data_IF_488831202241
#
_entry.id   IF_488831202241
#
_cell.length_a   1.000
_cell.length_b   1.000
_cell.length_c   1.000
_cell.angle_alpha   90.00
_cell.angle_beta   90.00
_cell.angle_gamma   90.00
#
_symmetry.space_group_name_H-M   'P 1'
#
loop_
_entity.id
_entity.type
_entity.pdbx_description
1 polymer ?
#
# COMPACT_ATOMS: atom_id res chain seq x y z
N UNK A 1 19.74 5.39 42.94
CA UNK A 1 18.36 6.14 42.55
C UNK A 1 18.18 5.87 40.99
N UNK A 2 17.15 5.47 40.74
CA UNK A 2 15.55 4.97 41.12
C UNK A 2 14.91 4.94 39.84
N UNK A 3 15.20 3.58 39.08
CA UNK A 3 14.59 3.36 37.84
C UNK A 3 12.53 3.79 37.80
N UNK A 4 12.26 4.08 37.40
CA UNK A 4 10.62 4.38 36.43
C UNK A 4 10.74 4.09 34.97
N UNK A 5 10.16 3.39 34.35
CA UNK A 5 9.21 2.20 34.86
C UNK A 5 8.13 3.03 33.88
N UNK A 6 7.75 3.32 32.84
CA UNK A 6 6.71 3.53 32.39
C UNK A 6 6.42 2.62 31.18
N UNK A 7 5.33 1.62 31.22
CA UNK A 7 5.01 0.72 30.21
C UNK A 7 4.06 1.95 28.99
N UNK A 8 4.40 1.46 27.80
CA UNK A 8 4.15 1.72 26.63
C UNK A 8 2.69 0.98 26.47
N UNK A 9 1.72 0.99 26.67
CA UNK A 9 0.81 0.55 26.07
C UNK A 9 0.34 0.17 24.39
N UNK A 10 1.22 -0.87 23.80
CA UNK A 10 0.73 -1.12 22.45
C UNK A 10 -0.61 -1.42 22.24
N UNK A 11 -0.87 -0.39 21.62
CA UNK A 11 -2.66 -0.35 21.00
C UNK A 11 -2.55 -1.22 19.76
N UNK A 12 -2.46 -2.54 19.43
CA UNK A 12 -2.33 -3.55 18.44
C UNK A 12 -3.72 -3.03 17.78
N UNK A 13 -3.73 -2.26 16.82
CA UNK A 13 -4.45 -1.89 15.43
C UNK A 13 -4.78 -3.48 15.20
N UNK A 14 -5.75 -4.50 15.34
CA UNK A 14 -5.99 -5.70 14.52
C UNK A 14 -6.95 -5.74 13.79
N UNK A 15 -6.16 -5.40 12.29
CA UNK A 15 -7.32 -5.55 10.99
C UNK A 15 -7.73 -6.96 10.63
N UNK A 16 -9.04 -7.47 11.16
CA UNK A 16 -9.66 -8.60 11.15
C UNK A 16 -10.40 -8.91 10.04
N UNK A 17 -10.24 -10.03 9.23
CA UNK A 17 -11.15 -11.00 8.27
C UNK A 17 -12.59 -11.99 9.57
N UNK A 18 -12.97 -12.11 8.38
CA UNK A 18 -14.39 -12.52 9.41
C UNK A 18 -14.39 -14.12 9.80
N UNK A 19 -15.79 -14.44 10.15
CA UNK A 19 -16.39 -15.96 10.21
C UNK A 19 -17.99 -16.31 10.72
N UNK A 20 -18.92 -16.54 9.99
CA UNK A 20 -20.15 -16.41 10.35
C UNK A 20 -20.33 -17.63 11.06
N UNK A 21 -21.60 -17.26 12.04
CA UNK A 21 -23.34 -17.97 12.50
C UNK A 21 -23.87 -17.93 13.65
N UNK A 22 -24.67 -17.72 13.26
CA UNK A 22 -26.24 -18.15 14.57
C UNK A 22 -26.96 -17.01 14.58
N UNK A 23 -28.05 -16.68 14.74
CA UNK A 23 -28.97 -15.92 14.73
C UNK A 23 -30.17 -17.14 15.99
N UNK A 24 -30.20 -16.25 16.91
CA UNK A 24 -31.84 -16.20 17.07
C UNK A 24 -32.67 -14.87 17.71
N UNK A 25 -33.27 -14.84 17.10
CA UNK A 25 -34.15 -13.29 17.48
C UNK A 25 -35.19 -13.23 18.97
N UNK A 26 -35.02 -12.39 19.60
CA UNK A 26 -36.03 -11.58 20.29
C UNK A 26 -36.01 -9.79 20.37
N UNK A 27 -37.45 -9.52 20.19
CA UNK A 27 -38.04 -8.34 20.21
C UNK A 27 -38.07 -7.81 21.33
N UNK A 28 -37.79 -6.29 21.55
CA UNK A 28 -38.44 -5.50 22.52
C UNK A 28 -38.10 -4.27 22.53
N UNK A 29 -38.53 -3.17 22.00
CA UNK A 29 -38.56 -1.90 22.77
C UNK A 29 -37.51 -0.84 22.89
N UNK A 30 -37.27 -0.11 21.72
CA UNK A 30 -36.89 1.17 21.86
C UNK A 30 -36.88 2.27 22.79
N UNK A 31 -36.07 2.25 24.21
CA UNK A 31 -35.68 3.21 24.48
C UNK A 31 -34.64 3.84 24.06
N UNK A 32 -34.62 5.49 23.80
CA UNK A 32 -33.25 5.98 23.02
C UNK A 32 -32.64 6.27 24.48
N UNK A 33 -31.39 5.71 24.66
CA UNK A 33 -30.05 5.85 25.49
C UNK A 33 -29.46 7.07 25.08
N UNK A 34 -29.91 7.97 25.90
CA UNK A 34 -29.18 9.42 25.73
C UNK A 34 -27.55 9.53 25.70
N UNK A 35 -27.17 9.10 24.62
CA UNK A 35 -25.63 8.86 24.56
C UNK A 35 -24.56 9.80 25.47
N UNK A 36 -23.77 9.35 26.17
CA UNK A 36 -23.37 10.42 27.42
C UNK A 36 -22.29 10.86 26.43
N UNK A 37 -21.94 11.45 25.88
CA UNK A 37 -21.18 12.46 25.06
C UNK A 37 -19.47 12.18 26.01
N UNK A 38 -19.17 12.14 25.90
CA UNK A 38 -17.37 11.49 26.77
C UNK A 38 -17.33 12.76 27.35
N UNK A 39 -16.41 12.76 28.17
CA UNK A 39 -15.48 14.30 28.58
C UNK A 39 -14.98 14.79 28.43
N UNK A 40 -15.02 16.02 28.45
CA UNK A 40 -14.17 17.18 27.40
C UNK A 40 -13.16 17.35 28.29
N UNK A 41 -11.60 16.77 27.10
CA UNK A 41 -10.65 16.49 27.23
C UNK A 41 -9.93 15.30 27.15
N UNK A 42 -11.45 14.20 26.70
CA UNK A 42 -10.82 12.83 26.60
C UNK A 42 -10.13 12.34 25.68
N UNK A 43 -10.33 13.29 24.09
CA UNK A 43 -9.73 12.90 22.78
C UNK A 43 -8.36 13.81 22.80
N UNK A 44 -7.43 13.09 22.24
CA UNK A 44 -6.08 13.52 21.55
C UNK A 44 -6.40 13.46 20.35
N UNK A 45 -5.09 14.11 19.07
CA UNK A 45 -4.91 14.30 18.31
C UNK A 45 -4.92 12.73 17.80
N UNK A 46 -4.16 11.86 18.61
CA UNK A 46 -3.72 10.09 17.91
C UNK A 46 -5.48 9.25 17.58
N UNK A 47 -5.83 9.58 19.20
CA UNK A 47 -7.43 9.20 18.79
C UNK A 47 -8.08 9.59 17.64
N UNK A 48 -8.19 11.41 17.32
CA UNK A 48 -9.01 11.54 16.17
C UNK A 48 -8.48 10.81 14.61
N UNK A 49 -6.84 10.84 14.25
CA UNK A 49 -6.30 10.30 13.45
C UNK A 49 -6.90 8.62 13.31
N UNK A 50 -6.68 7.86 14.49
CA UNK A 50 -6.81 6.43 14.39
C UNK A 50 -8.42 6.41 14.23
N UNK A 51 -9.43 7.23 14.70
CA UNK A 51 -10.84 7.04 14.16
C UNK A 51 -11.24 7.76 13.15
N UNK A 52 -10.50 8.51 12.14
CA UNK A 52 -10.38 8.55 10.72
C UNK A 52 -9.58 7.23 10.04
N UNK A 53 -9.14 6.64 10.28
CA UNK A 53 -8.82 5.21 9.66
C UNK A 53 -10.15 4.96 9.73
N UNK A 54 -10.44 4.41 10.96
CA UNK A 54 -11.50 3.42 11.01
C UNK A 54 -12.88 4.07 10.08
N UNK A 55 -13.14 5.43 10.29
CA UNK A 55 -13.80 5.78 8.99
C UNK A 55 -13.88 6.14 8.02
N UNK A 56 -12.79 5.54 7.34
CA UNK A 56 -12.15 5.84 6.49
C UNK A 56 -12.27 4.16 5.75
N UNK A 57 -11.88 3.50 6.28
CA UNK A 57 -12.59 2.33 5.76
C UNK A 57 -13.83 1.90 5.17
N UNK A 58 -14.53 2.62 6.02
CA UNK A 58 -16.12 2.15 6.08
C UNK A 58 -16.34 2.95 4.86
N UNK A 59 -16.01 4.73 5.07
CA UNK A 59 -16.92 5.45 3.81
C UNK A 59 -16.01 6.27 2.74
N UNK A 60 -14.31 5.32 2.81
CA UNK A 60 -13.36 5.77 2.10
C UNK A 60 -13.29 7.01 2.44
N UNK A 61 -11.87 7.06 1.68
CA UNK A 61 -11.06 8.49 2.35
C UNK A 61 -11.76 9.93 1.85
N UNK A 62 -12.42 9.66 0.84
CA UNK A 62 -13.01 10.69 -0.47
C UNK A 62 -13.91 11.31 -0.03
N UNK A 63 -14.97 10.28 0.61
CA UNK A 63 -16.37 10.65 1.13
C UNK A 63 -16.42 11.07 2.66
N UNK A 64 -15.28 10.94 3.19
CA UNK A 64 -15.07 11.39 4.93
C UNK A 64 -15.04 12.94 5.25
N UNK A 65 -15.70 13.22 6.25
CA UNK A 65 -15.94 14.40 6.45
C UNK A 65 -15.81 14.74 7.81
N UNK A 66 -14.99 15.83 8.34
CA UNK A 66 -15.13 16.36 9.73
C UNK A 66 -16.06 15.77 10.44
N UNK A 67 -17.67 16.49 10.11
CA UNK A 67 -19.04 16.02 10.92
C UNK A 67 -19.17 15.02 11.13
N UNK A 68 -18.93 13.66 9.91
CA UNK A 68 -18.87 12.41 10.11
C UNK A 68 -17.69 11.93 11.10
N UNK A 69 -16.92 12.01 10.55
CA UNK A 69 -15.85 11.98 12.34
C UNK A 69 -16.09 12.44 13.57
N UNK A 70 -16.61 13.15 13.48
CA UNK A 70 -17.32 13.62 15.06
C UNK A 70 -18.71 12.90 15.63
N UNK A 71 -19.22 12.06 14.63
CA UNK A 71 -20.22 11.63 14.84
C UNK A 71 -19.43 9.67 15.35
N UNK A 72 -18.89 9.29 14.47
CA UNK A 72 -18.37 8.82 14.25
C UNK A 72 -17.20 8.35 16.22
N UNK A 73 -16.60 9.35 16.44
CA UNK A 73 -16.07 9.62 17.61
C UNK A 73 -16.83 9.64 18.87
N UNK A 74 -18.15 10.06 18.40
CA UNK A 74 -18.79 10.78 19.63
C UNK A 74 -18.22 12.01 20.48
N UNK A 75 -18.09 12.85 19.51
CA UNK A 75 -17.51 14.10 19.73
C UNK A 75 -18.11 15.47 19.21
N UNK A 76 -17.93 16.12 19.78
CA UNK A 76 -18.36 17.74 18.96
C UNK A 76 -17.37 17.81 17.67
N UNK A 77 -17.83 18.25 16.64
CA UNK A 77 -17.08 18.14 15.45
C UNK A 77 -16.05 19.51 16.27
N UNK A 78 -16.18 20.56 16.75
CA UNK A 78 -15.76 21.63 17.23
C UNK A 78 -14.28 21.16 18.04
N UNK A 79 -14.55 19.86 18.25
CA UNK A 79 -13.49 19.41 19.10
C UNK A 79 -12.06 19.05 18.86
N UNK A 80 -13.00 18.49 17.08
CA UNK A 80 -11.89 18.13 16.01
C UNK A 80 -11.23 18.91 15.21
N UNK A 81 -12.22 20.34 15.08
CA UNK A 81 -11.19 21.40 14.44
C UNK A 81 -10.51 22.18 15.26
N UNK A 82 -10.39 22.26 16.39
CA UNK A 82 -9.24 22.50 17.75
C UNK A 82 -8.10 22.04 17.39
N UNK A 83 -7.99 20.55 16.63
CA UNK A 83 -6.41 20.35 16.65
C UNK A 83 -6.52 19.90 14.69
N UNK A 84 -7.44 20.06 14.00
CA UNK A 84 -7.19 19.85 12.87
C UNK A 84 -8.17 21.33 11.85
N UNK A 85 -7.49 22.04 11.63
CA UNK A 85 -8.10 23.21 11.17
C UNK A 85 -9.08 22.80 9.72
N UNK A 86 -8.76 21.97 8.79
CA UNK A 86 -9.70 21.84 8.32
C UNK A 86 -9.27 19.91 7.61
N UNK A 87 -9.85 19.65 6.26
CA UNK A 87 -10.14 18.20 6.16
C UNK A 87 -8.45 17.94 5.75
N UNK A 88 -7.87 18.64 5.07
CA UNK A 88 -6.57 18.61 4.61
C UNK A 88 -5.39 18.30 5.84
N UNK A 89 -5.57 18.82 6.71
CA UNK A 89 -4.59 18.93 7.69
C UNK A 89 -4.39 17.46 8.80
N UNK A 90 -5.93 17.10 8.64
CA UNK A 90 -5.96 15.91 9.17
C UNK A 90 -5.60 14.58 8.24
N UNK A 91 -5.87 14.78 6.55
CA UNK A 91 -5.40 13.80 5.68
C UNK A 91 -3.79 13.96 5.69
N UNK A 92 -3.48 14.94 6.27
CA UNK A 92 -1.81 14.71 6.35
C UNK A 92 -1.41 14.71 7.24
N UNK A 93 -1.60 14.58 8.29
CA UNK A 93 -1.37 14.01 9.74
C UNK A 93 -2.04 12.21 9.57
N UNK A 94 -2.64 11.99 9.19
CA UNK A 94 -3.16 10.35 8.40
C UNK A 94 -1.77 10.01 7.70
N UNK A 95 -1.81 10.59 6.38
CA UNK A 95 -0.59 10.28 5.60
C UNK A 95 0.63 10.22 6.87
N UNK A 96 1.57 11.14 7.67
CA UNK A 96 2.28 10.35 8.12
C UNK A 96 2.03 9.78 8.72
N UNK A 97 1.32 9.18 9.28
CA UNK A 97 1.15 8.07 10.18
C UNK A 97 1.04 6.35 9.78
N UNK A 98 0.78 6.78 8.52
CA UNK A 98 0.48 5.72 7.33
C UNK A 98 1.83 5.17 6.87
N UNK A 99 2.89 6.49 6.58
CA UNK A 99 4.10 6.60 6.39
C UNK A 99 5.08 5.59 7.19
N UNK A 100 4.72 6.02 8.45
CA UNK A 100 5.00 5.36 9.49
C UNK A 100 5.17 4.21 9.84
N UNK A 101 3.86 3.49 9.57
CA UNK A 101 3.49 2.46 9.52
C UNK A 101 4.18 1.32 8.26
N UNK A 102 4.29 1.39 7.01
CA UNK A 102 4.54 1.17 6.20
C UNK A 102 6.58 1.50 6.56
N UNK A 103 6.84 1.99 6.73
CA UNK A 103 8.49 2.11 6.88
C UNK A 103 8.60 1.18 7.71
N UNK A 104 7.92 0.36 8.98
CA UNK A 104 8.42 -0.50 10.17
C UNK A 104 7.83 -2.07 9.17
N UNK A 105 7.02 -1.96 8.10
CA UNK A 105 6.36 -3.09 7.39
C UNK A 105 6.94 -3.45 5.98
N UNK A 106 7.45 -2.55 5.50
CA UNK A 106 8.58 -2.87 4.05
C UNK A 106 9.42 -2.99 4.10
N UNK A 107 10.04 -3.50 5.73
CA UNK A 107 11.20 -3.71 5.78
C UNK A 107 12.07 -4.96 4.59
N UNK A 108 13.09 -4.12 4.10
CA UNK A 108 13.88 -5.43 3.21
C UNK A 108 14.73 -5.92 3.78
N UNK A 109 14.07 -7.52 3.63
CA UNK A 109 15.32 -8.96 4.03
C UNK A 109 16.29 -8.98 3.35
N UNK A 110 17.39 -8.66 4.24
CA UNK A 110 18.79 -9.36 3.01
C UNK A 110 18.93 -10.86 3.47
N UNK A 111 18.43 -11.28 2.31
CA UNK A 111 18.88 -12.76 1.90
C UNK A 111 19.94 -13.33 0.73
N UNK A 112 20.25 -14.32 0.94
CA UNK A 112 21.69 -14.53 0.49
C UNK A 112 22.02 -13.81 -1.29
N UNK A 113 20.66 -14.19 -1.74
CA UNK A 113 20.62 -13.86 -3.16
C UNK A 113 19.83 -13.06 -3.36
N UNK A 114 20.49 -11.68 -3.87
CA UNK A 114 19.87 -10.44 -4.23
C UNK A 114 18.39 -10.42 -5.06
N UNK A 115 18.99 -11.48 -5.97
CA UNK A 115 17.16 -11.09 -7.13
C UNK A 115 15.77 -11.98 -5.78
N UNK A 116 16.08 -13.15 -5.36
CA UNK A 116 14.85 -13.43 -4.68
C UNK A 116 14.71 -12.26 -3.17
N UNK A 117 15.70 -11.87 -2.42
CA UNK A 117 15.65 -10.75 -1.71
C UNK A 117 14.62 -9.77 -2.08
N UNK A 118 15.09 -8.99 -3.73
CA UNK A 118 14.03 -7.86 -4.42
C UNK A 118 12.57 -8.68 -5.00
N UNK A 119 12.64 -9.63 -5.22
CA UNK A 119 11.43 -10.19 -5.66
C UNK A 119 10.30 -10.60 -4.08
N UNK A 120 10.98 -10.38 -2.62
CA UNK A 120 10.08 -11.08 -1.54
C UNK A 120 9.72 -9.84 -1.28
N UNK A 121 10.58 -8.47 -1.59
CA UNK A 121 10.47 -7.36 -1.15
C UNK A 121 9.42 -6.36 -1.93
N UNK A 122 9.55 -6.69 -3.17
CA UNK A 122 8.01 -6.34 -3.91
C UNK A 122 7.20 -6.59 -4.14
N UNK A 123 6.86 -7.82 -3.97
CA UNK A 123 5.74 -8.72 -3.11
C UNK A 123 5.10 -8.52 -1.80
N UNK A 124 5.77 -8.13 -0.78
CA UNK A 124 5.57 -7.35 0.18
C UNK A 124 4.99 -5.93 0.20
N UNK A 125 5.88 -5.02 -0.51
CA UNK A 125 5.34 -3.59 -0.83
C UNK A 125 4.07 -3.81 -1.52
N UNK A 126 3.69 -4.58 -2.47
CA UNK A 126 2.38 -4.91 -2.69
C UNK A 126 1.42 -4.82 -2.41
N UNK A 127 1.65 -6.24 -1.78
CA UNK A 127 0.48 -6.93 -0.24
C UNK A 127 0.29 -5.73 0.80
N UNK A 128 1.24 -5.14 1.67
CA UNK A 128 1.02 -3.94 2.39
C UNK A 128 -0.42 -3.32 1.85
N UNK A 129 -0.14 -2.12 0.78
CA UNK A 129 -1.08 -1.74 0.14
C UNK A 129 -2.65 -2.37 -0.61
N UNK A 130 -2.30 -3.55 -1.14
CA UNK A 130 -3.16 -3.91 -1.26
C UNK A 130 -4.24 -4.70 -0.38
N UNK A 131 -3.63 -4.94 1.12
CA UNK A 131 -4.05 -5.16 2.35
C UNK A 131 -5.01 -4.01 2.68
N UNK A 132 -4.27 -2.88 2.54
CA UNK A 132 -4.52 -1.51 3.77
C UNK A 132 -4.68 -0.35 2.28
N UNK A 133 -6.09 -0.37 1.57
CA UNK A 133 -6.70 0.79 1.01
C UNK A 133 -7.22 2.00 1.03
N UNK A 134 -6.77 2.21 2.37
CA UNK A 134 -7.54 3.18 2.78
C UNK A 134 -5.45 3.84 2.91
N UNK A 135 -4.47 3.16 3.29
CA UNK A 135 -3.13 3.28 3.09
C UNK A 135 -2.44 3.92 1.53
N UNK A 136 -2.88 2.82 0.72
CA UNK A 136 -2.82 2.76 -0.52
C UNK A 136 -3.19 4.14 -1.40
N UNK A 137 -5.03 4.99 -0.55
CA UNK A 137 -5.54 5.99 -0.58
C UNK A 137 -4.22 6.94 -0.65
N UNK A 138 -3.83 7.06 0.37
CA UNK A 138 -2.66 8.66 1.07
C UNK A 138 -1.88 8.35 0.99
N UNK A 139 -0.95 7.21 0.55
CA UNK A 139 0.49 7.34 0.09
C UNK A 139 0.62 7.14 -1.48
N UNK A 140 -0.20 6.36 -1.97
CA UNK A 140 0.05 6.05 -3.92
C UNK A 140 -0.77 7.03 -4.38
N UNK A 141 -2.19 7.62 -4.33
CA UNK A 141 -2.64 8.73 -4.62
C UNK A 141 -2.62 9.85 -4.14
N UNK A 142 -2.91 10.77 -2.90
CA UNK A 142 -2.70 11.56 -2.38
C UNK A 142 -1.36 11.83 -2.23
N UNK A 143 -0.22 11.46 -1.78
CA UNK A 143 0.81 11.75 -1.73
C UNK A 143 1.98 10.79 -2.21
N UNK A 144 1.85 10.49 -3.27
CA UNK A 144 2.93 9.99 -4.43
C UNK A 144 4.69 9.96 -4.24
N UNK A 145 4.76 11.57 -3.67
CA UNK A 145 6.29 11.30 -3.51
C UNK A 145 6.71 11.42 -1.85
N UNK A 146 5.63 10.75 -0.92
CA UNK A 146 5.93 10.98 0.34
C UNK A 146 6.95 10.22 0.88
N UNK A 147 6.69 8.81 0.11
CA UNK A 147 7.61 7.78 0.47
C UNK A 147 9.35 7.94 0.18
N UNK A 148 9.76 9.25 -0.20
CA UNK A 148 11.01 9.39 -0.93
C UNK A 148 11.30 10.49 -0.14
N UNK A 149 10.84 10.77 0.88
CA UNK A 149 10.82 12.25 1.16
C UNK A 149 11.49 12.16 2.92
N UNK A 150 11.36 10.78 3.77
CA UNK A 150 11.49 10.77 5.15
C UNK A 150 12.38 9.69 4.86
N UNK A 151 13.12 9.91 6.33
CA UNK A 151 14.24 9.03 6.71
C UNK A 151 14.84 7.53 6.89
N UNK A 152 13.09 7.44 7.00
CA UNK A 152 12.82 5.88 7.14
C UNK A 152 12.82 4.67 5.57
N UNK A 153 11.94 5.85 4.75
CA UNK A 153 11.94 5.33 3.19
C UNK A 153 13.47 5.55 2.81
N UNK A 154 13.86 6.66 2.63
CA UNK A 154 15.12 6.90 2.34
C UNK A 154 16.38 5.95 2.77
N UNK A 155 16.46 5.19 3.96
CA UNK A 155 17.22 4.28 4.44
C UNK A 155 16.36 3.00 4.04
N UNK A 156 15.10 2.40 3.91
CA UNK A 156 14.99 1.06 3.19
C UNK A 156 15.60 1.19 1.51
N UNK A 157 15.18 2.33 1.15
CA UNK A 157 15.79 2.42 -0.36
C UNK A 157 17.30 2.00 -0.42
N UNK A 158 18.03 2.33 0.56
CA UNK A 158 20.00 2.53 0.30
C UNK A 158 19.97 0.85 1.04
N UNK A 159 19.31 -0.12 1.52
CA UNK A 159 19.53 -0.80 1.68
C UNK A 159 19.34 -2.00 0.56
N UNK A 160 18.28 -1.74 -0.20
CA UNK A 160 17.87 -2.05 -1.93
C UNK A 160 19.10 -2.12 -2.58
N UNK A 161 19.80 -0.91 -2.61
CA UNK A 161 20.60 -0.51 -3.75
C UNK A 161 21.63 -1.21 -3.42
N UNK A 162 22.33 -1.08 -1.79
CA UNK A 162 23.50 -1.45 -1.55
C UNK A 162 23.67 -3.18 -1.49
N UNK A 163 22.67 -3.81 -1.51
CA UNK A 163 22.36 -5.02 -1.86
C UNK A 163 22.42 -5.63 -3.38
N UNK A 164 22.02 -4.82 -4.20
CA UNK A 164 21.96 -4.41 -5.80
C UNK A 164 23.68 -3.96 -6.31
N UNK A 165 24.60 -3.32 -5.76
CA UNK A 165 25.32 -3.03 -6.03
C UNK A 165 26.65 -3.92 -5.02
N UNK A 166 26.22 -4.63 -4.48
CA UNK A 166 27.10 -5.84 -3.42
C UNK A 166 27.02 -7.46 -5.06
N UNK A 167 25.77 -7.28 -5.29
CA UNK A 167 25.83 -8.20 -6.44
C UNK A 167 26.12 -7.96 -7.60
N UNK A 168 26.73 -6.69 -7.95
CA UNK A 168 27.55 -6.52 -9.15
C UNK A 168 27.16 -5.29 -9.82
N UNK A 169 26.17 -4.80 -9.58
CA UNK A 169 25.43 -3.39 -10.44
C UNK A 169 26.43 -2.43 -10.11
N UNK A 170 26.28 -0.66 -10.79
CA UNK A 170 26.60 -0.16 -10.44
C UNK A 170 25.89 0.48 -9.70
N UNK A 171 25.86 1.62 -8.74
CA UNK A 171 25.30 2.36 -8.06
C UNK A 171 23.86 2.93 -9.09
N UNK A 172 23.84 3.72 -10.09
CA UNK A 172 23.17 3.84 -10.65
C UNK A 172 22.02 3.01 -11.38
N UNK A 173 22.66 1.84 -12.07
CA UNK A 173 21.62 0.66 -12.25
C UNK A 173 21.15 0.37 -11.48
N UNK A 174 21.43 0.40 -10.12
CA UNK A 174 21.14 -0.05 -9.10
C UNK A 174 19.91 0.47 -8.59
N UNK A 175 19.81 1.74 -8.86
CA UNK A 175 19.03 2.77 -8.46
C UNK A 175 17.78 2.44 -9.55
N UNK A 176 17.93 2.47 -11.20
CA UNK A 176 17.41 2.43 -12.05
C UNK A 176 16.32 1.13 -12.10
N UNK A 177 17.26 0.07 -11.49
CA UNK A 177 16.49 -1.40 -11.53
C UNK A 177 15.37 -1.28 -10.11
N UNK A 178 16.03 -0.77 -9.20
CA UNK A 178 15.02 -0.35 -8.11
C UNK A 178 13.58 0.52 -8.49
N UNK A 179 13.98 1.85 -9.01
CA UNK A 179 13.21 2.63 -9.60
C UNK A 179 12.00 1.75 -10.55
N UNK A 180 12.57 0.95 -11.27
CA UNK A 180 11.41 0.07 -11.89
C UNK A 180 10.46 -1.11 -11.51
N UNK A 181 11.00 -2.10 -10.35
CA UNK A 181 10.49 -2.57 -9.46
C UNK A 181 9.21 -1.75 -8.65
N UNK A 182 9.68 -0.46 -7.85
CA UNK A 182 8.96 0.89 -7.52
C UNK A 182 7.84 0.76 -7.97
N UNK A 183 7.87 1.45 -9.13
CA UNK A 183 6.80 2.19 -9.88
C UNK A 183 6.02 0.72 -10.51
N UNK A 184 6.26 -0.56 -10.43
CA UNK A 184 5.62 -1.29 -11.78
C UNK A 184 4.49 -2.15 -10.37
N UNK A 185 5.16 -2.11 -8.99
CA UNK A 185 4.49 -2.30 -7.45
C UNK A 185 3.48 -0.91 -7.64
N UNK A 186 4.03 0.18 -7.90
CA UNK A 186 2.94 0.97 -7.30
C UNK A 186 1.73 1.23 -8.06
N UNK A 187 2.38 1.05 -9.37
CA UNK A 187 1.41 1.28 -10.53
C UNK A 187 0.45 0.69 -10.39
N UNK A 188 0.63 -1.26 -10.42
CA UNK A 188 -0.27 -2.42 -9.90
C UNK A 188 -1.21 -1.90 -9.19
N UNK A 189 -0.85 -1.64 -8.14
CA UNK A 189 -1.48 -1.43 -6.90
C UNK A 189 -2.41 -0.43 -6.72
N UNK A 190 -2.17 1.29 -8.06
CA UNK A 190 -3.34 2.24 -7.77
C UNK A 190 -4.02 2.15 -9.15
N UNK A 191 -3.73 1.25 -9.99
CA UNK A 191 -4.68 0.52 -11.24
C UNK A 191 -5.62 -0.92 -10.21
N UNK A 192 -5.26 -1.29 -9.49
CA UNK A 192 -6.41 -2.40 -8.97
C UNK A 192 -7.18 -1.37 -8.25
N UNK A 193 -6.73 -0.80 -7.43
CA UNK A 193 -7.54 0.40 -6.42
C UNK A 193 -8.96 0.87 -7.16
N UNK A 194 -8.55 1.56 -8.20
CA UNK A 194 -9.03 2.28 -9.47
C UNK A 194 -9.71 1.76 -10.00
N UNK A 195 -9.98 0.44 -9.77
CA UNK A 195 -10.68 -0.94 -10.57
C UNK A 195 -12.14 -1.06 -9.29
N UNK A 196 -11.62 -1.44 -8.13
CA UNK A 196 -12.18 -1.68 -6.76
C UNK A 196 -13.11 -0.06 -6.69
N UNK A 197 -12.77 0.93 -6.90
CA UNK A 197 -13.50 2.02 -6.63
C UNK A 197 -14.90 2.10 -7.70
N UNK A 198 -14.27 2.11 -9.00
CA UNK A 198 -15.23 1.73 -10.19
C UNK A 198 -16.35 0.82 -10.10
N UNK A 199 -15.43 -0.31 -9.63
CA UNK A 199 -16.53 -1.39 -8.99
C UNK A 199 -17.29 -1.73 -7.72
N UNK A 200 -18.05 -0.97 -7.21
CA UNK A 200 -18.33 -1.34 -6.17
C UNK A 200 -19.55 -2.52 -5.75
N UNK A 201 -20.15 -2.78 -6.74
CA UNK A 201 -21.02 -3.88 -7.09
C UNK A 201 -20.85 -4.46 -8.36
N UNK A 202 -19.87 -5.38 -7.82
CA UNK A 202 -19.09 -6.74 -8.96
C UNK A 202 -20.13 -8.25 -8.36
N UNK A 203 -21.57 -7.50 -8.48
CA UNK A 203 -22.36 -8.60 -8.37
C UNK A 203 -23.93 -8.40 -9.77
N UNK A 204 -23.61 -8.53 -10.79
CA UNK A 204 -24.43 -8.61 -11.83
C UNK A 204 -24.21 -8.30 -13.06
N UNK A 205 -23.14 -7.27 -13.49
CA UNK A 205 -23.01 -6.75 -14.94
C UNK A 205 -21.15 -6.65 -15.32
N UNK A 206 -20.34 -7.52 -15.09
CA UNK A 206 -18.98 -7.55 -15.45
C UNK A 206 -18.77 -7.31 -17.32
N UNK A 207 -20.24 -7.33 -18.08
CA UNK A 207 -20.01 -6.97 -19.07
C UNK A 207 -20.09 -5.61 -19.87
N UNK A 208 -20.02 -4.52 -19.05
CA UNK A 208 -20.01 -3.33 -19.12
C UNK A 208 -19.09 -2.88 -20.29
N UNK A 209 -17.51 -3.51 -19.54
CA UNK A 209 -16.02 -2.66 -19.62
C UNK A 209 -15.14 -3.69 -20.55
N UNK A 210 -15.65 -5.23 -20.62
CA UNK A 210 -15.16 -5.79 -21.66
C UNK A 210 -14.34 -5.19 -22.57
N UNK A 211 -13.39 -5.04 -23.31
CA UNK A 211 -13.03 -4.70 -24.58
C UNK A 211 -13.93 -5.04 -25.71
N UNK A 212 -14.19 -4.58 -26.37
CA UNK A 212 -14.84 -5.36 -27.56
C UNK A 212 -14.16 -5.78 -28.39
N UNK A 213 -13.64 -7.16 -28.53
CA UNK A 213 -12.34 -8.20 -28.73
C UNK A 213 -13.21 -9.03 -30.26
N UNK A 214 -13.44 -7.72 -31.47
CA UNK A 214 -13.72 -8.59 -32.30
C UNK A 214 -12.68 -9.29 -33.23
N UNK A 215 -12.67 -10.96 -33.72
CA UNK A 215 -11.58 -11.58 -34.29
C UNK A 215 -11.69 -11.14 -35.73
N UNK A 216 -12.46 -10.56 -35.94
CA UNK A 216 -12.43 -10.14 -37.53
C UNK A 216 -11.22 -9.18 -37.52
N UNK A 217 -11.41 -8.02 -36.58
CA UNK A 217 -10.47 -7.03 -36.56
C UNK A 217 -9.24 -6.86 -35.37
N UNK A 218 -9.23 -8.00 -34.49
CA UNK A 218 -8.34 -8.20 -33.65
C UNK A 218 -8.00 -9.58 -33.40
N UNK A 219 -7.57 -10.34 -34.70
CA UNK A 219 -7.37 -11.47 -34.65
C UNK A 219 -6.47 -12.15 -33.85
N UNK A 220 -5.34 -11.22 -33.45
CA UNK A 220 -4.26 -11.91 -32.17
C UNK A 220 -4.84 -11.30 -30.86
N UNK A 221 -5.72 -10.86 -30.24
CA UNK A 221 -5.75 -10.14 -29.46
C UNK A 221 -6.79 -11.16 -28.96
N UNK A 222 -8.08 -11.58 -30.05
CA UNK A 222 -8.45 -12.27 -29.59
C UNK A 222 -8.19 -13.54 -29.60
N UNK A 223 -7.22 -13.94 -30.09
CA UNK A 223 -6.25 -15.69 -29.91
C UNK A 223 -5.53 -15.34 -28.54
N UNK A 224 -5.00 -14.30 -28.04
CA UNK A 224 -4.29 -14.81 -26.62
C UNK A 224 -5.52 -14.23 -25.43
N UNK A 225 -6.66 -13.92 -26.14
CA UNK A 225 -8.12 -13.73 -24.80
C UNK A 225 -8.44 -14.80 -24.54
N UNK A 226 -8.42 -16.23 -25.80
CA UNK A 226 -9.61 -17.36 -25.18
C UNK A 226 -9.42 -18.79 -24.26
N UNK A 227 -7.84 -18.24 -23.20
CA UNK A 227 -7.91 -18.80 -22.22
C UNK A 227 -8.13 -18.39 -20.94
N UNK A 228 -9.00 -17.49 -21.16
CA UNK A 228 -9.72 -17.04 -19.64
C UNK A 228 -8.89 -15.82 -19.65
N UNK A 229 -7.42 -15.70 -20.39
CA UNK A 229 -6.73 -14.22 -20.44
C UNK A 229 -7.65 -13.51 -20.78
N UNK A 230 -7.35 -11.92 -19.77
CA UNK A 230 -8.07 -10.54 -20.18
C UNK A 230 -7.43 -9.38 -20.00
N UNK A 231 -7.79 -9.19 -20.84
CA UNK A 231 -6.77 -7.63 -21.80
C UNK A 231 -6.65 -6.72 -20.36
N UNK A 232 -5.62 -5.89 -20.59
CA UNK A 232 -4.92 -5.22 -19.28
C UNK A 232 -5.50 -5.51 -17.77
N UNK A 233 -5.51 -6.91 -17.37
CA UNK A 233 -5.56 -7.29 -16.00
C UNK A 233 -4.49 -7.08 -14.96
N UNK A 234 -4.62 -6.39 -14.08
CA UNK A 234 -3.82 -6.73 -13.08
C UNK A 234 -4.21 -7.19 -11.94
N UNK A 235 -3.89 -8.61 -12.25
CA UNK A 235 -3.74 -9.84 -11.39
C UNK A 235 -2.39 -10.57 -11.05
N UNK A 236 -2.68 -10.93 -10.38
CA UNK A 236 -1.10 -11.73 -9.41
C UNK A 236 -0.18 -11.90 -11.03
N UNK A 237 -0.70 -12.87 -11.90
CA UNK A 237 -0.02 -13.14 -13.02
C UNK A 237 0.41 -12.31 -13.87
N UNK A 238 -0.05 -11.02 -14.41
CA UNK A 238 0.53 -9.90 -15.57
C UNK A 238 1.84 -8.61 -14.13
N UNK A 239 1.35 -8.95 -12.87
CA UNK A 239 1.93 -8.36 -11.86
C UNK A 239 3.80 -8.88 -11.80
N UNK A 240 3.25 -10.82 -11.64
CA UNK A 240 5.04 -11.45 -11.69
C UNK A 240 5.61 -11.32 -12.96
N UNK A 241 4.84 -11.32 -13.54
CA UNK A 241 5.62 -11.15 -15.16
C UNK A 241 6.42 -10.19 -15.09
N UNK A 242 5.95 -9.00 -15.12
CA UNK A 242 6.19 -7.66 -15.32
C UNK A 242 7.37 -7.91 -14.53
N UNK A 243 7.58 -7.98 -12.97
CA UNK A 243 8.54 -8.18 -12.03
C UNK A 243 9.63 -9.34 -12.42
N UNK A 244 9.69 -10.23 -12.80
CA UNK A 244 10.66 -10.79 -13.77
C UNK A 244 11.21 -10.47 -14.80
N UNK A 245 10.39 -9.63 -15.24
CA UNK A 245 11.15 -9.02 -16.66
C UNK A 245 12.28 -8.04 -15.94
N UNK A 246 11.72 -6.74 -14.77
CA UNK A 246 12.63 -6.62 -14.50
C UNK A 246 14.10 -7.08 -14.07
N UNK A 247 13.96 -8.01 -13.05
CA UNK A 247 14.64 -8.81 -12.54
C UNK A 247 15.79 -9.66 -13.93
N UNK A 248 15.08 -9.97 -14.78
CA UNK A 248 16.17 -10.64 -15.79
C UNK A 248 17.10 -9.39 -16.66
N UNK A 249 16.72 -8.23 -16.58
CA UNK A 249 17.46 -6.96 -17.33
C UNK A 249 18.31 -7.12 -16.47
N UNK A 250 18.23 -6.65 -14.49
CA UNK A 250 19.03 -6.70 -13.62
C UNK A 250 20.11 -7.95 -13.62
N UNK A 251 19.48 -9.33 -13.81
CA UNK A 251 20.53 -9.92 -14.33
C UNK A 251 21.42 -10.45 -15.17
N UNK A 252 21.26 -9.61 -16.65
CA UNK A 252 21.85 -9.63 -17.61
C UNK A 252 23.21 -8.06 -17.19
N UNK A 253 22.42 -7.45 -16.66
CA UNK A 253 23.38 -5.72 -16.44
C UNK A 253 24.65 -6.58 -15.34
N UNK A 254 24.14 -7.48 -14.64
CA UNK A 254 25.49 -7.90 -13.65
C UNK A 254 26.15 -8.79 -14.15
N UNK A 255 26.07 -9.69 -15.78
CA UNK A 255 26.42 -10.66 -15.72
C UNK A 255 27.75 -9.80 -16.99
N UNK A 256 27.11 -8.64 -17.78
CA UNK A 256 28.15 -7.74 -18.64
C UNK A 256 29.22 -7.34 -17.50
N UNK A 257 28.54 -6.62 -16.71
CA UNK A 257 29.72 -5.79 -15.22
C UNK A 257 30.73 -7.03 -15.06
N UNK A 258 30.10 -7.83 -14.53
CA UNK A 258 31.33 -9.06 -14.29
C UNK A 258 32.32 -9.76 -15.17
N UNK A 259 31.57 -9.63 -16.58
CA UNK A 259 32.63 -10.03 -18.16
C UNK A 259 33.43 -8.88 -18.10
N UNK A 260 33.19 -7.83 -18.02
CA UNK A 260 34.00 -6.00 -18.53
C UNK A 260 34.97 -6.06 -17.32
N UNK A 261 34.48 -6.36 -15.88
CA UNK A 261 35.99 -6.51 -15.14
C UNK A 261 36.93 -7.17 -15.24
N UNK A 262 36.27 -8.83 -15.73
CA UNK A 262 37.38 -9.76 -15.86
C UNK A 262 38.20 -9.36 -16.61
N UNK A 263 37.93 -8.80 -17.78
CA UNK A 263 38.66 -8.21 -19.19
C UNK A 263 39.77 -7.52 -18.84
N UNK A 264 39.29 -6.28 -17.85
CA UNK A 264 39.79 -5.45 -17.94
C UNK A 264 41.55 -6.22 -16.62
N UNK A 265 41.08 -7.19 -15.69
CA UNK A 265 41.94 -7.77 -15.35
C UNK A 265 43.47 -8.30 -15.82
N UNK A 266 42.65 -9.10 -16.91
CA UNK A 266 43.42 -9.58 -17.79
C UNK A 266 44.48 -8.65 -18.67
N UNK A 267 43.96 -7.53 -19.48
CA UNK A 267 44.51 -6.80 -19.92
C UNK A 267 46.05 -5.98 -19.15
N UNK A 268 45.57 -6.31 -17.73
CA UNK A 268 46.15 -5.70 -16.89
C UNK A 268 47.33 -6.32 -16.10
N UNK A 269 47.63 -8.00 -16.58
CA UNK A 269 48.61 -8.89 -16.13
C UNK A 269 49.34 -9.04 -17.49
#
# INVERSE_FOLDING_TARGET
>A
MGFLGQRVRRAKVRIGNGFRDGVPAVTTEATADKRRRRERGSINPDDIVSGAFELAEQVSIDNLSMPMLGKHLDVGVTSIYWYFRKKDDLLDAMTDLALREYALSAVYSVAENWRSALRSHARAMRQIFVDNPVMCDLILIRSPHALHTDGLGVQAVEHAISSLVEAGLTPEAALDVYTAVSVHVRGSVVLQRLREKMTPEAGRDGRKDAPLVDPGTTPLLAQALRDGRQLCTLDEVNFDFGLECILDHAELLIAANTKAARARRSARS
#
